data_IF_111107127379
#
_entry.id   IF_111107127379
#
_cell.length_a   1.000
_cell.length_b   1.000
_cell.length_c   1.000
_cell.angle_alpha   90.00
_cell.angle_beta   90.00
_cell.angle_gamma   90.00
#
_symmetry.space_group_name_H-M   'P 1'
#
loop_
_entity.id
_entity.type
_entity.pdbx_description
1 polymer ?
#
# COMPACT_ATOMS: atom_id res chain seq x y z
N UNK A 1 39.38 56.85 1.35
CA UNK A 1 38.80 56.11 0.06
C UNK A 1 39.37 54.48 0.19
N UNK A 2 37.85 53.52 0.39
CA UNK A 2 38.22 52.73 1.03
C UNK A 2 37.34 51.71 0.10
N UNK A 3 38.63 50.89 -1.21
CA UNK A 3 38.29 49.71 -1.99
C UNK A 3 38.29 48.90 -1.75
N UNK A 4 36.58 48.05 -1.38
CA UNK A 4 36.33 46.81 -0.54
C UNK A 4 36.02 46.06 -2.13
N UNK A 5 36.94 45.62 -3.25
CA UNK A 5 36.34 44.65 -4.32
C UNK A 5 35.66 42.94 -3.12
N UNK A 6 34.57 43.10 -2.94
CA UNK A 6 33.93 41.76 -2.66
C UNK A 6 34.31 40.41 -3.26
N UNK A 7 35.20 39.31 -3.18
CA UNK A 7 35.44 38.22 -3.64
C UNK A 7 33.70 37.35 -3.14
N UNK A 8 33.07 36.89 -4.23
CA UNK A 8 31.74 35.98 -4.17
C UNK A 8 30.97 36.18 -3.27
N UNK A 9 30.19 37.15 -3.66
CA UNK A 9 28.43 36.81 -3.31
C UNK A 9 28.09 35.39 -3.82
N UNK A 10 28.55 34.60 -2.95
CA UNK A 10 27.40 33.07 -2.84
C UNK A 10 26.17 33.36 -2.21
N UNK A 11 25.18 33.33 -3.39
CA UNK A 11 24.11 33.37 -2.99
C UNK A 11 23.33 32.12 -2.13
N UNK A 12 22.93 31.99 -1.00
CA UNK A 12 22.36 30.79 0.19
C UNK A 12 22.47 29.53 -0.28
N UNK A 13 22.10 29.98 -1.57
CA UNK A 13 21.68 28.12 -2.45
C UNK A 13 23.36 27.85 -2.49
N UNK A 14 23.68 27.53 -1.94
CA UNK A 14 25.04 26.57 -1.99
C UNK A 14 24.26 25.45 -2.52
N UNK A 15 24.88 25.22 -3.84
CA UNK A 15 25.01 24.00 -4.76
C UNK A 15 25.14 22.99 -3.37
N UNK A 16 24.48 22.56 -3.24
CA UNK A 16 24.49 21.06 -3.23
C UNK A 16 24.80 19.78 -3.76
N UNK A 17 26.07 19.31 -3.87
CA UNK A 17 26.61 19.01 -5.29
C UNK A 17 25.77 17.50 -5.08
N UNK A 18 24.82 17.48 -5.62
CA UNK A 18 23.95 15.94 -5.22
C UNK A 18 24.14 15.53 -7.33
N UNK A 19 25.35 14.36 -7.28
CA UNK A 19 25.62 14.33 -8.65
C UNK A 19 24.41 13.17 -8.86
N UNK A 20 23.93 12.34 -8.29
CA UNK A 20 22.38 11.78 -8.87
C UNK A 20 21.37 12.50 -9.27
N UNK A 21 21.25 13.51 -8.92
CA UNK A 21 20.21 14.31 -9.38
C UNK A 21 20.46 15.25 -10.51
N UNK A 22 21.89 15.62 -10.47
CA UNK A 22 22.42 16.05 -12.58
C UNK A 22 22.36 15.19 -13.15
N UNK A 23 23.07 13.96 -12.99
CA UNK A 23 22.80 12.74 -13.70
C UNK A 23 20.98 12.43 -14.43
N UNK A 24 19.94 12.98 -13.42
CA UNK A 24 18.79 12.84 -13.89
C UNK A 24 18.32 14.50 -14.46
N UNK A 25 18.78 15.58 -14.25
CA UNK A 25 18.81 16.30 -15.32
C UNK A 25 19.01 16.45 -17.11
N UNK A 26 20.15 15.54 -16.85
CA UNK A 26 21.32 15.74 -17.79
C UNK A 26 20.23 14.64 -18.68
N UNK A 27 19.86 13.56 -18.08
CA UNK A 27 19.26 12.28 -19.19
C UNK A 27 17.74 12.84 -18.89
N UNK A 28 16.99 13.79 -18.55
CA UNK A 28 16.14 14.63 -18.98
C UNK A 28 16.06 15.50 -20.33
N UNK A 29 17.73 16.15 -20.54
CA UNK A 29 17.61 16.74 -21.44
C UNK A 29 18.13 15.36 -22.73
N UNK A 30 18.23 14.48 -22.61
CA UNK A 30 18.75 13.27 -23.44
C UNK A 30 17.43 12.71 -23.97
N UNK A 31 16.56 12.43 -23.36
CA UNK A 31 15.31 11.88 -23.56
C UNK A 31 14.48 12.99 -23.92
N UNK A 32 14.87 14.58 -24.23
CA UNK A 32 13.81 15.21 -24.99
C UNK A 32 12.29 15.83 -24.00
N UNK A 33 13.04 15.68 -22.55
CA UNK A 33 11.88 15.61 -21.14
C UNK A 33 12.34 16.82 -20.24
N UNK A 34 13.30 18.11 -20.77
CA UNK A 34 13.68 19.06 -19.99
C UNK A 34 13.12 19.43 -18.33
N UNK A 35 13.63 18.87 -17.71
CA UNK A 35 12.99 19.01 -15.80
C UNK A 35 13.96 19.65 -15.60
N UNK A 36 13.22 20.78 -14.34
CA UNK A 36 14.60 21.98 -13.59
C UNK A 36 15.21 20.46 -12.54
N UNK A 37 16.07 20.77 -11.93
CA UNK A 37 16.72 20.42 -10.91
C UNK A 37 15.93 20.38 -9.25
N UNK A 38 15.47 21.89 -9.33
CA UNK A 38 14.40 22.12 -8.43
C UNK A 38 12.86 21.75 -8.60
N UNK A 39 12.35 21.39 -9.87
CA UNK A 39 11.09 20.45 -9.95
C UNK A 39 11.24 18.93 -9.64
N UNK A 40 12.71 18.30 -9.89
CA UNK A 40 12.65 17.01 -9.49
C UNK A 40 13.05 16.92 -8.07
N UNK A 41 13.30 17.98 -7.10
CA UNK A 41 13.25 18.16 -6.06
C UNK A 41 12.43 18.05 -5.03
N UNK A 42 11.52 18.69 -6.04
CA UNK A 42 10.24 19.44 -5.00
C UNK A 42 9.25 17.99 -4.48
N UNK A 43 8.86 18.38 -3.03
CA UNK A 43 8.20 16.85 -3.07
C UNK A 43 8.78 15.94 -2.43
N UNK A 44 10.09 16.04 -2.33
CA UNK A 44 11.01 14.45 -1.92
C UNK A 44 11.55 14.75 -0.73
N UNK A 45 11.60 14.10 0.05
CA UNK A 45 12.16 13.94 1.93
C UNK A 45 13.61 13.60 1.23
N UNK A 46 14.56 14.72 0.83
CA UNK A 46 15.42 14.30 0.59
C UNK A 46 16.96 13.93 1.76
N UNK A 47 17.41 12.91 1.60
CA UNK A 47 18.59 12.57 3.37
C UNK A 47 20.19 13.24 2.66
N UNK A 48 20.17 14.28 3.84
CA UNK A 48 21.98 15.76 3.54
C UNK A 48 21.49 15.84 2.34
N UNK A 49 20.54 16.49 2.07
CA UNK A 49 20.04 17.03 0.93
C UNK A 49 20.61 16.60 -0.56
N UNK A 50 20.95 15.01 -0.38
CA UNK A 50 21.23 14.44 -1.90
C UNK A 50 20.29 13.57 -1.95
N UNK A 51 20.14 12.80 -3.28
CA UNK A 51 19.14 11.67 -3.78
C UNK A 51 19.71 10.50 -3.52
N UNK A 52 19.14 9.39 -2.63
CA UNK A 52 19.43 8.73 -3.07
C UNK A 52 19.05 7.22 -4.43
N UNK A 53 19.48 6.03 -4.30
CA UNK A 53 18.79 5.62 -5.47
C UNK A 53 17.41 5.32 -5.28
N UNK A 54 16.74 5.11 -4.80
CA UNK A 54 15.15 5.20 -4.57
C UNK A 54 14.65 6.33 -4.76
N UNK A 55 15.32 7.57 -4.05
CA UNK A 55 14.38 8.93 -4.38
C UNK A 55 15.04 9.30 -5.99
N UNK A 56 15.78 9.07 -6.76
CA UNK A 56 16.61 8.73 -7.72
C UNK A 56 15.09 8.21 -8.60
N UNK A 57 15.27 7.00 -8.74
CA UNK A 57 13.69 6.25 -9.18
C UNK A 57 12.50 7.00 -9.02
N UNK A 58 11.98 7.50 -8.00
CA UNK A 58 10.77 8.01 -7.74
C UNK A 58 10.67 10.07 -8.66
N UNK A 59 11.99 10.02 -8.34
CA UNK A 59 12.18 11.56 -9.29
C UNK A 59 11.78 11.09 -10.77
N UNK A 60 12.55 10.21 -11.11
CA UNK A 60 12.82 10.01 -12.73
C UNK A 60 11.22 9.64 -12.97
N UNK A 61 10.33 9.11 -12.57
CA UNK A 61 9.30 8.75 -12.79
C UNK A 61 8.16 10.09 -12.94
N UNK A 62 8.53 11.08 -12.17
CA UNK A 62 7.74 12.51 -12.18
C UNK A 62 8.26 13.11 -13.36
N UNK A 63 9.09 13.00 -14.19
CA UNK A 63 9.82 13.58 -15.24
C UNK A 63 9.31 12.39 -16.55
N UNK A 64 8.23 11.52 -16.17
CA UNK A 64 8.05 10.66 -17.40
C UNK A 64 9.07 9.26 -17.73
N UNK A 65 10.06 9.35 -16.80
CA UNK A 65 10.98 8.43 -16.63
C UNK A 65 11.00 7.30 -16.07
N UNK A 66 11.07 5.99 -16.65
CA UNK A 66 11.06 4.45 -15.89
C UNK A 66 12.67 4.31 -15.69
N UNK A 67 13.04 4.40 -14.15
CA UNK A 67 14.41 3.69 -13.94
C UNK A 67 14.27 3.03 -12.85
N UNK A 68 15.57 1.95 -12.97
CA UNK A 68 15.48 0.74 -12.50
C UNK A 68 17.06 1.02 -12.00
N UNK A 69 17.32 0.29 -10.89
CA UNK A 69 18.31 -0.24 -9.94
C UNK A 69 18.59 -1.61 -10.38
N UNK A 70 20.29 -1.90 -10.79
CA UNK A 70 20.56 -3.28 -11.25
C UNK A 70 21.80 -3.47 -11.02
N UNK A 71 22.29 -4.23 -10.48
CA UNK A 71 23.54 -4.79 -10.08
C UNK A 71 24.25 -5.46 -11.04
N UNK A 72 24.82 -5.64 -11.72
CA UNK A 72 25.33 -5.75 -13.40
C UNK A 72 26.86 -5.47 -13.68
N UNK A 73 27.66 -6.00 -14.33
CA UNK A 73 29.27 -5.76 -14.32
C UNK A 73 28.95 -4.91 -15.96
N UNK A 74 30.13 -4.38 -16.02
CA UNK A 74 30.40 -3.32 -17.75
C UNK A 74 30.15 -4.15 -18.90
N UNK A 75 30.70 -5.45 -18.74
CA UNK A 75 30.81 -6.03 -19.76
C UNK A 75 29.45 -7.08 -20.41
N UNK A 76 28.16 -6.78 -19.58
CA UNK A 76 27.10 -6.92 -20.44
C UNK A 76 26.05 -5.97 -20.14
N UNK A 77 26.43 -5.10 -20.56
CA UNK A 77 26.27 -3.73 -20.83
C UNK A 77 25.99 -4.24 -22.22
N UNK A 78 24.41 -3.95 -23.22
CA UNK A 78 24.23 -4.40 -24.71
C UNK A 78 23.83 -2.50 -24.78
N UNK A 79 24.46 -2.10 -25.96
CA UNK A 79 24.54 -1.41 -26.49
C UNK A 79 22.80 -0.05 -26.41
N UNK A 80 21.79 -1.39 -26.59
CA UNK A 80 20.25 -0.87 -26.83
C UNK A 80 20.01 -0.13 -25.11
N UNK A 81 20.75 -0.68 -24.36
CA UNK A 81 20.32 -0.53 -22.49
C UNK A 81 21.01 1.00 -22.52
N UNK A 82 21.66 1.58 -23.11
CA UNK A 82 22.06 3.18 -22.82
C UNK A 82 21.58 3.87 -23.36
N UNK A 83 21.37 4.79 -22.77
CA UNK A 83 22.28 6.03 -21.91
C UNK A 83 22.06 5.15 -19.96
N UNK A 84 22.89 4.67 -19.50
CA UNK A 84 22.57 4.37 -17.96
C UNK A 84 23.61 4.93 -17.16
N UNK A 85 22.90 5.32 -15.97
CA UNK A 85 23.84 5.64 -14.75
C UNK A 85 24.66 5.03 -14.03
N UNK A 86 25.85 5.32 -13.95
CA UNK A 86 26.77 4.57 -13.09
C UNK A 86 27.16 4.88 -11.34
N UNK A 87 26.81 4.08 -10.55
CA UNK A 87 27.34 4.44 -9.24
C UNK A 87 28.89 4.12 -8.94
N UNK A 88 29.52 5.46 -8.88
CA UNK A 88 31.05 5.05 -8.43
C UNK A 88 31.24 4.71 -6.69
N UNK A 89 32.59 4.31 -6.85
CA UNK A 89 33.06 4.15 -5.38
C UNK A 89 33.18 5.04 -4.40
N UNK A 90 33.54 5.97 -4.85
CA UNK A 90 34.03 7.13 -4.31
C UNK A 90 32.67 8.09 -3.84
N UNK A 91 30.29 7.76 -4.09
CA UNK A 91 29.63 8.09 -3.61
C UNK A 91 29.73 9.18 -4.88
N UNK A 92 30.46 9.47 -5.90
CA UNK A 92 29.86 10.01 -7.32
C UNK A 92 28.84 9.58 -7.84
N UNK A 93 28.22 9.82 -9.24
CA UNK A 93 27.26 9.37 -10.53
C UNK A 93 27.82 9.89 -11.24
N UNK A 94 27.82 9.01 -12.64
CA UNK A 94 27.59 9.29 -14.07
C UNK A 94 27.40 8.95 -14.86
N UNK A 95 27.19 9.35 -16.02
CA UNK A 95 26.12 9.08 -17.58
C UNK A 95 27.10 7.89 -18.51
N UNK A 96 26.48 6.44 -18.04
CA UNK A 96 27.46 5.97 -19.68
C UNK A 96 26.45 6.28 -20.98
N UNK A 97 26.95 6.73 -21.46
CA UNK A 97 26.03 6.99 -22.80
C UNK A 97 26.11 6.66 -23.76
N UNK A 98 27.55 6.24 -24.61
CA UNK A 98 27.12 5.34 -25.64
C UNK A 98 28.67 4.84 -25.57
N UNK A 99 29.23 3.78 -26.51
CA UNK A 99 30.23 3.21 -27.08
C UNK A 99 30.71 4.26 -28.38
N UNK A 100 32.06 4.39 -28.10
CA UNK A 100 32.91 5.52 -29.19
C UNK A 100 33.48 4.50 -30.42
N UNK A 101 33.80 3.28 -30.21
CA UNK A 101 34.51 2.43 -31.02
C UNK A 101 33.66 0.59 -31.34
N UNK A 102 33.75 0.16 -32.39
CA UNK A 102 33.21 -1.20 -33.02
C UNK A 102 34.14 -1.98 -31.74
N UNK A 103 35.12 -1.99 -31.24
CA UNK A 103 35.68 -2.69 -30.46
C UNK A 103 34.90 -2.55 -28.71
N UNK A 104 34.22 -2.03 -28.89
CA UNK A 104 34.12 -1.25 -26.92
C UNK A 104 35.44 -1.06 -26.13
N UNK A 105 36.66 -0.17 -26.88
CA UNK A 105 37.41 -0.21 -25.93
C UNK A 105 37.50 1.59 -25.18
N UNK A 106 36.70 2.40 -26.14
CA UNK A 106 36.70 3.43 -26.03
C UNK A 106 35.28 4.18 -25.66
N UNK A 107 35.03 4.71 -24.18
CA UNK A 107 33.16 5.12 -24.04
C UNK A 107 33.19 6.44 -23.53
N UNK A 108 32.11 6.80 -24.10
CA UNK A 108 31.82 8.78 -23.50
C UNK A 108 31.16 8.48 -22.16
N UNK A 109 32.01 8.60 -20.99
CA UNK A 109 31.51 9.50 -20.19
C UNK A 109 30.69 10.29 -19.81
N UNK A 110 29.95 10.85 -19.40
CA UNK A 110 29.39 12.29 -18.69
C UNK A 110 29.40 12.33 -17.23
N UNK A 111 30.45 13.37 -17.06
CA UNK A 111 30.21 13.72 -15.52
C UNK A 111 29.47 14.92 -15.53
N UNK A 112 28.94 14.75 -14.22
CA UNK A 112 28.01 15.80 -14.10
C UNK A 112 28.22 17.06 -12.80
N UNK A 113 29.52 16.45 -12.98
CA UNK A 113 30.35 17.89 -11.81
C UNK A 113 31.19 19.15 -12.90
N UNK A 114 31.31 18.86 -14.09
CA UNK A 114 32.07 19.44 -15.35
C UNK A 114 30.79 19.98 -16.34
N UNK A 115 29.49 20.46 -15.57
CA UNK A 115 28.29 20.94 -16.74
C UNK A 115 28.18 20.65 -17.75
N UNK A 116 27.78 19.69 -18.18
CA UNK A 116 27.53 19.04 -19.62
C UNK A 116 28.58 18.11 -20.12
N UNK A 117 29.92 18.40 -19.40
CA UNK A 117 31.21 18.12 -20.47
C UNK A 117 31.31 16.36 -20.48
N UNK A 118 31.64 15.80 -21.82
CA UNK A 118 31.48 14.66 -22.06
C UNK A 118 33.10 14.63 -21.66
N UNK A 119 33.37 12.90 -21.23
CA UNK A 119 34.80 12.91 -21.48
C UNK A 119 35.10 11.50 -21.88
N UNK A 120 36.09 10.76 -22.67
CA UNK A 120 36.82 9.77 -23.15
C UNK A 120 37.39 9.06 -22.17
N UNK A 121 36.40 7.96 -21.42
CA UNK A 121 37.37 6.74 -20.98
C UNK A 121 37.75 5.37 -21.46
N UNK A 122 38.58 4.93 -21.14
CA UNK A 122 39.21 3.86 -21.35
C UNK A 122 38.19 2.63 -20.41
N UNK A 123 37.47 1.86 -21.28
CA UNK A 123 36.86 0.64 -20.31
C UNK A 123 37.23 0.44 -18.83
N UNK A 124 38.95 0.19 -19.01
CA UNK A 124 39.88 -0.38 -17.76
C UNK A 124 39.84 0.92 -16.87
N UNK A 125 39.48 1.79 -17.06
CA UNK A 125 39.28 2.96 -16.28
C UNK A 125 38.18 3.31 -15.76
N UNK A 126 36.93 3.09 -16.22
CA UNK A 126 35.98 3.24 -15.70
C UNK A 126 35.53 1.79 -15.27
N UNK A 127 36.21 0.50 -15.12
CA UNK A 127 35.63 -0.53 -14.35
C UNK A 127 37.05 0.00 -13.06
N UNK A 128 37.62 0.53 -13.01
CA UNK A 128 38.52 0.70 -11.24
C UNK A 128 37.64 1.17 -10.23
N UNK A 129 36.79 2.70 -10.82
CA UNK A 129 35.69 3.49 -10.54
C UNK A 129 34.31 2.99 -10.43
N UNK A 130 33.93 1.57 -10.65
CA UNK A 130 32.63 1.22 -11.12
C UNK A 130 32.09 0.97 -9.74
N UNK A 131 30.88 1.19 -8.54
CA UNK A 131 30.76 0.27 -8.07
C UNK A 131 29.98 -1.33 -7.50
N UNK A 132 29.82 -1.29 -9.40
CA UNK A 132 29.00 -2.73 -9.86
C UNK A 132 27.75 -2.13 -9.42
N UNK A 133 26.67 -1.12 -9.49
CA UNK A 133 25.39 -0.84 -9.53
C UNK A 133 25.03 0.29 -10.12
N UNK A 134 24.34 0.31 -11.45
CA UNK A 134 23.82 0.84 -12.23
C UNK A 134 22.06 1.08 -12.46
N UNK A 135 21.78 2.45 -12.57
CA UNK A 135 20.58 2.54 -12.92
C UNK A 135 20.21 2.95 -14.37
N UNK A 136 19.36 1.98 -14.89
CA UNK A 136 19.10 1.89 -16.16
C UNK A 136 17.85 2.82 -16.53
N UNK A 137 17.96 3.76 -17.33
CA UNK A 137 17.01 4.88 -17.62
C UNK A 137 16.34 4.46 -19.04
N UNK A 138 14.90 5.18 -19.06
CA UNK A 138 14.12 5.09 -19.89
C UNK A 138 13.10 5.25 -20.42
N UNK A 139 12.49 6.18 -21.26
CA UNK A 139 11.25 6.93 -21.68
C UNK A 139 10.42 5.75 -20.82
N UNK A 140 9.54 6.71 -19.98
CA UNK A 140 8.05 5.76 -19.85
C UNK A 140 7.37 6.66 -20.60
N UNK A 141 6.80 5.86 -21.63
CA UNK A 141 6.29 5.75 -23.17
C UNK A 141 4.64 6.13 -21.81
N UNK A 142 3.47 6.84 -21.42
CA UNK A 142 2.60 6.79 -21.71
C UNK A 142 1.93 5.96 -22.42
N UNK A 143 1.25 5.27 -22.75
CA UNK A 143 0.76 4.26 -23.78
C UNK A 143 -0.67 5.58 -23.77
N UNK A 144 -0.70 6.19 -25.01
CA UNK A 144 -1.56 6.76 -25.87
C UNK A 144 -3.22 6.93 -25.87
N UNK A 145 -3.61 7.57 -24.65
CA UNK A 145 -5.13 6.97 -24.01
C UNK A 145 -6.55 7.29 -25.81
N UNK A 146 -5.62 8.05 -26.82
CA UNK A 146 -6.24 7.85 -28.11
C UNK A 146 -6.35 6.51 -29.00
N UNK A 147 -5.65 5.57 -28.81
CA UNK A 147 -6.36 4.59 -29.59
C UNK A 147 -6.85 3.39 -28.47
N UNK A 148 -8.22 3.16 -28.78
CA UNK A 148 -9.39 2.14 -28.08
C UNK A 148 -8.83 0.69 -28.92
N UNK A 149 -8.44 0.36 -27.81
CA UNK A 149 -8.20 -1.08 -27.96
C UNK A 149 -7.75 -1.65 -26.89
N UNK A 150 -8.96 -2.83 -26.39
CA UNK A 150 -8.95 -4.01 -25.61
C UNK A 150 -7.88 -4.39 -24.31
N UNK A 151 -7.82 -3.19 -23.54
CA UNK A 151 -6.60 -3.80 -22.28
C UNK A 151 -7.57 -3.23 -20.83
N UNK A 152 -8.23 -3.77 -19.76
CA UNK A 152 -9.08 -3.55 -19.11
C UNK A 152 -8.21 -2.25 -18.15
N UNK A 153 -9.36 -1.00 -18.16
CA UNK A 153 -8.71 0.25 -17.50
C UNK A 153 -8.15 -0.20 -16.36
N UNK A 154 -6.54 0.56 -16.10
CA UNK A 154 -6.20 1.00 -14.68
C UNK A 154 -7.03 2.28 -14.59
N UNK A 155 -8.41 1.94 -14.36
CA UNK A 155 -8.91 3.30 -12.89
C UNK A 155 -8.11 3.38 -12.10
N UNK A 156 -8.49 4.15 -10.95
CA UNK A 156 -8.53 4.50 -9.34
C UNK A 156 -8.43 3.85 -8.62
N UNK A 157 -9.01 2.30 -9.16
CA UNK A 157 -8.57 1.08 -8.66
C UNK A 157 -7.70 0.33 -8.52
N UNK A 158 -6.89 0.71 -9.50
CA UNK A 158 -6.14 -0.36 -9.78
C UNK A 158 -4.35 0.21 -8.93
N UNK A 159 -4.30 0.98 -8.66
CA UNK A 159 -3.15 1.34 -7.73
C UNK A 159 -3.52 0.78 -6.02
N UNK A 160 -4.77 0.88 -5.85
CA UNK A 160 -4.71 0.20 -4.15
C UNK A 160 -4.87 -1.34 -4.81
N UNK A 161 -5.18 -2.34 -5.74
CA UNK A 161 -4.48 -3.14 -5.99
C UNK A 161 -3.59 -3.54 -6.08
N UNK A 162 -3.13 -2.95 -7.40
CA UNK A 162 -1.26 -2.98 -7.32
C UNK A 162 -0.69 -2.85 -6.40
N UNK A 163 -1.28 -2.46 -4.89
CA UNK A 163 -0.30 -2.60 -4.01
C UNK A 163 -0.46 -3.55 -2.87
N UNK A 164 -1.68 -3.82 -2.87
CA UNK A 164 -1.92 -5.44 -2.20
C UNK A 164 -1.51 -6.72 -2.62
N UNK A 165 -1.47 -6.20 -4.35
CA UNK A 165 -0.81 -7.61 -4.96
C UNK A 165 0.67 -7.26 -4.76
N UNK A 166 1.62 -6.85 -4.65
CA UNK A 166 2.65 -6.78 -4.29
C UNK A 166 3.29 -7.59 -2.81
N UNK A 167 2.35 -7.92 -2.16
CA UNK A 167 2.25 -8.07 -0.74
C UNK A 167 1.81 -9.90 -0.92
N UNK A 168 1.56 -9.93 -2.16
CA UNK A 168 0.71 -11.58 -2.82
C UNK A 168 1.67 -13.03 -1.65
N UNK A 169 2.57 -12.92 -1.30
CA UNK A 169 3.72 -13.78 -0.50
C UNK A 169 2.85 -14.11 1.03
N UNK A 170 2.40 -13.53 1.68
CA UNK A 170 1.98 -12.62 2.95
C UNK A 170 0.35 -13.46 3.00
N UNK A 171 0.02 -13.09 1.88
CA UNK A 171 -1.61 -13.42 1.39
C UNK A 171 -1.41 -15.44 1.46
N UNK A 172 -0.47 -15.76 0.65
CA UNK A 172 -0.32 -17.39 0.73
C UNK A 172 0.31 -17.98 1.82
N UNK A 173 1.23 -17.30 2.83
CA UNK A 173 1.24 -17.86 4.20
C UNK A 173 0.06 -17.60 5.33
N UNK A 174 -0.85 -16.61 5.01
CA UNK A 174 -1.89 -16.73 5.40
C UNK A 174 -2.77 -17.63 5.34
N UNK A 175 -3.08 -18.38 4.01
CA UNK A 175 -3.78 -19.27 3.68
C UNK A 175 -3.50 -20.87 3.96
N UNK A 176 -2.07 -21.10 3.85
CA UNK A 176 -1.58 -21.82 4.05
C UNK A 176 -1.91 -22.25 5.48
N UNK A 177 -1.82 -21.25 6.55
CA UNK A 177 -1.89 -21.71 7.84
C UNK A 177 -3.56 -21.15 8.00
N UNK A 178 -4.29 -21.27 7.57
CA UNK A 178 -5.84 -21.25 7.46
C UNK A 178 -6.22 -22.34 7.10
N UNK A 179 -5.70 -22.88 5.88
CA UNK A 179 -5.81 -24.68 5.83
C UNK A 179 -5.51 -25.42 7.17
N UNK A 180 -4.45 -25.44 7.52
CA UNK A 180 -4.27 -25.83 8.98
C UNK A 180 -4.70 -26.06 10.24
N UNK A 181 -4.71 -24.85 10.38
CA UNK A 181 -6.63 -24.17 11.33
C UNK A 181 -7.97 -25.04 11.20
N UNK A 182 -8.27 -24.71 9.71
CA UNK A 182 -9.49 -25.38 9.59
C UNK A 182 -9.19 -27.07 9.30
N UNK A 183 -8.15 -27.35 8.95
CA UNK A 183 -8.28 -28.97 8.98
C UNK A 183 -8.02 -29.55 10.92
N UNK A 184 -7.41 -28.93 11.64
CA UNK A 184 -7.16 -28.69 13.00
C UNK A 184 -8.53 -29.06 13.73
N UNK A 185 -9.49 -28.10 13.30
CA UNK A 185 -10.77 -27.77 13.89
C UNK A 185 -11.51 -29.19 13.68
N UNK A 186 -11.01 -30.38 12.79
CA UNK A 186 -11.93 -31.27 12.07
C UNK A 186 -11.42 -32.61 13.47
N UNK A 187 -10.52 -32.52 14.42
CA UNK A 187 -9.75 -33.42 15.36
C UNK A 187 -10.94 -33.16 16.72
N UNK A 188 -11.79 -31.88 16.99
CA UNK A 188 -12.64 -31.98 17.76
C UNK A 188 -13.86 -32.98 17.75
N UNK A 189 -14.05 -32.78 16.62
CA UNK A 189 -16.09 -33.50 16.04
C UNK A 189 -15.11 -34.86 16.22
N UNK A 190 -13.95 -35.43 15.24
CA UNK A 190 -13.15 -36.47 15.22
C UNK A 190 -13.16 -37.28 16.54
N UNK A 191 -12.52 -36.58 17.71
CA UNK A 191 -12.27 -36.70 19.01
C UNK A 191 -13.73 -37.64 19.33
N UNK A 192 -14.73 -36.62 19.45
CA UNK A 192 -15.91 -36.87 20.02
C UNK A 192 -16.69 -38.04 19.45
N UNK A 193 -16.74 -38.28 18.43
CA UNK A 193 -16.71 -39.48 17.35
C UNK A 193 -16.32 -40.83 17.97
N UNK A 194 -15.00 -40.73 17.79
CA UNK A 194 -14.40 -42.09 18.36
C UNK A 194 -14.54 -42.50 19.49
N UNK A 195 -14.51 -41.44 20.47
CA UNK A 195 -14.90 -41.83 22.08
C UNK A 195 -16.38 -42.31 22.08
N UNK A 196 -16.91 -41.65 21.69
CA UNK A 196 -18.57 -42.10 22.03
C UNK A 196 -18.65 -43.35 20.84
N UNK A 197 -18.27 -43.83 20.02
CA UNK A 197 -18.89 -44.69 19.27
C UNK A 197 -18.26 -45.82 19.27
N UNK A 198 -16.65 -45.99 19.74
CA UNK A 198 -15.39 -46.73 20.00
C UNK A 198 -14.93 -47.08 21.23
N UNK A 199 -15.05 -45.81 22.07
CA UNK A 199 -14.20 -46.01 23.43
C UNK A 199 -15.28 -46.25 24.43
N UNK A 200 -16.22 -45.44 24.33
CA UNK A 200 -17.39 -45.86 25.52
C UNK A 200 -17.92 -47.18 25.24
N UNK A 201 -18.58 -47.73 24.35
CA UNK A 201 -19.52 -48.68 24.19
C UNK A 201 -18.08 -50.03 24.54
N UNK A 202 -16.81 -49.72 24.02
CA UNK A 202 -15.96 -50.97 24.23
C UNK A 202 -15.03 -51.30 25.27
N UNK A 203 -15.22 -50.04 26.23
CA UNK A 203 -14.33 -49.33 27.41
C UNK A 203 -13.07 -49.36 27.59
N UNK A 204 -12.56 -49.27 26.34
CA UNK A 204 -11.07 -48.89 25.92
C UNK A 204 -10.35 -47.71 26.04
N UNK A 205 -10.16 -47.92 27.39
CA UNK A 205 -9.37 -46.61 28.13
C UNK A 205 -7.91 -46.01 27.65
N UNK A 206 -6.89 -47.23 26.89
CA UNK A 206 -5.95 -46.79 26.67
C UNK A 206 -6.26 -46.32 25.33
N UNK A 207 -7.14 -46.53 24.49
CA UNK A 207 -7.38 -45.96 23.46
C UNK A 207 -7.90 -44.40 23.55
N UNK A 208 -8.73 -44.40 24.93
CA UNK A 208 -8.61 -43.09 25.22
C UNK A 208 -7.59 -42.09 25.58
N UNK A 209 -7.06 -42.69 26.16
CA UNK A 209 -5.79 -41.85 26.51
C UNK A 209 -4.86 -41.80 25.30
N UNK A 210 -4.55 -42.27 24.53
CA UNK A 210 -3.97 -41.99 23.28
C UNK A 210 -4.47 -41.18 22.45
N UNK A 211 -5.74 -41.28 21.91
CA UNK A 211 -6.61 -40.10 21.11
C UNK A 211 -6.70 -38.74 22.00
N UNK A 212 -6.71 -38.79 23.31
CA UNK A 212 -6.89 -37.81 24.18
C UNK A 212 -5.39 -36.37 24.02
N UNK A 213 -4.56 -37.87 23.86
CA UNK A 213 -3.00 -37.10 24.00
C UNK A 213 -3.00 -36.34 22.17
N UNK A 214 -3.28 -37.37 21.28
CA UNK A 214 -3.38 -37.11 20.23
C UNK A 214 -4.02 -35.49 19.94
N UNK A 215 -5.36 -35.03 20.50
CA UNK A 215 -6.14 -34.26 20.43
C UNK A 215 -5.41 -33.01 20.85
N UNK A 216 -4.78 -33.40 22.52
CA UNK A 216 -4.47 -32.43 22.93
C UNK A 216 -3.03 -31.58 22.04
N UNK A 217 -2.17 -32.56 21.21
CA UNK A 217 -1.09 -31.78 20.60
C UNK A 217 -1.60 -31.39 19.30
N UNK A 218 -3.00 -31.93 18.70
CA UNK A 218 -3.69 -31.08 17.66
C UNK A 218 -4.25 -29.35 18.06
N UNK A 219 -4.76 -29.56 19.11
CA UNK A 219 -4.94 -28.57 19.76
C UNK A 219 -4.20 -27.02 20.12
N UNK A 220 -2.65 -27.57 20.22
CA UNK A 220 -1.40 -26.96 20.82
C UNK A 220 -1.11 -26.36 19.58
N UNK A 221 -1.03 -27.39 18.26
CA UNK A 221 -1.11 -26.77 17.09
C UNK A 221 -1.55 -25.88 16.52
N UNK A 222 -2.74 -26.21 16.69
CA UNK A 222 -4.10 -25.16 16.38
C UNK A 222 -4.15 -23.61 17.08
N UNK A 223 -3.98 -23.36 18.70
CA UNK A 223 -3.41 -22.79 18.82
C UNK A 223 -1.84 -21.87 18.21
N UNK A 224 -0.84 -22.12 18.22
CA UNK A 224 0.06 -22.14 17.71
C UNK A 224 -0.33 -21.13 15.81
N UNK A 225 -0.53 -21.68 15.63
CA UNK A 225 -0.90 -21.74 13.83
C UNK A 225 -1.75 -20.36 14.00
N UNK A 226 -3.20 -20.20 14.71
CA UNK A 226 -3.81 -19.01 14.60
C UNK A 226 -3.27 -18.04 15.92
N UNK A 227 -1.93 -18.26 16.60
CA UNK A 227 -1.57 -16.69 17.32
C UNK A 227 -0.36 -16.45 15.46
N UNK A 228 0.19 -17.35 15.08
CA UNK A 228 1.22 -17.00 14.04
C UNK A 228 0.35 -16.60 12.73
N UNK A 229 -1.10 -16.81 12.14
CA UNK A 229 -1.76 -16.04 11.36
C UNK A 229 -1.84 -14.83 12.22
N UNK A 230 -2.33 -14.58 12.94
CA UNK A 230 -2.33 -12.96 13.86
C UNK A 230 -1.09 -11.84 13.82
N UNK A 231 -0.43 -12.62 13.84
CA UNK A 231 1.23 -11.84 13.75
C UNK A 231 1.35 -12.01 12.20
N UNK A 232 0.88 -12.44 11.27
CA UNK A 232 1.45 -12.48 9.98
C UNK A 232 0.41 -11.55 9.11
N UNK A 233 -0.59 -11.15 10.04
CA UNK A 233 -1.61 -10.48 9.10
C UNK A 233 -1.31 -9.33 9.54
N UNK A 234 -0.95 -8.70 10.82
CA UNK A 234 -0.78 -7.63 11.68
C UNK A 234 0.66 -6.88 11.19
N UNK A 235 1.88 -7.55 10.63
CA UNK A 235 2.95 -7.42 10.14
C UNK A 235 2.72 -7.11 8.95
N UNK A 236 1.68 -7.65 7.95
CA UNK A 236 1.13 -7.38 6.84
C UNK A 236 0.34 -6.12 6.52
N UNK A 237 -0.27 -5.83 7.82
CA UNK A 237 -1.05 -4.59 7.76
C UNK A 237 -0.13 -3.54 8.13
N UNK A 238 0.60 -3.41 9.14
CA UNK A 238 1.75 -2.54 9.28
C UNK A 238 2.60 -2.04 8.03
N UNK A 239 3.19 -2.92 7.07
CA UNK A 239 3.97 -2.81 6.00
C UNK A 239 2.86 -1.69 5.26
N UNK A 240 2.22 -2.03 5.15
CA UNK A 240 0.90 -1.87 4.03
C UNK A 240 0.34 -0.37 4.40
N UNK A 241 0.06 0.18 5.54
CA UNK A 241 -0.24 1.08 6.56
C UNK A 241 0.85 2.21 5.73
N UNK A 242 2.33 1.82 6.12
CA UNK A 242 3.43 2.56 6.16
C UNK A 242 3.55 3.14 4.64
N UNK A 243 3.52 2.06 3.72
CA UNK A 243 3.62 2.40 2.20
C UNK A 243 2.23 3.62 1.62
N UNK A 244 0.80 3.28 2.44
CA UNK A 244 0.09 3.59 1.63
C UNK A 244 0.12 5.33 2.29
N UNK A 245 -0.01 5.45 4.10
CA UNK A 245 0.27 6.49 4.36
C UNK A 245 1.33 7.59 3.56
N UNK A 246 2.70 6.83 3.55
CA UNK A 246 3.44 7.85 2.55
C UNK A 246 3.22 8.28 1.39
N UNK A 247 2.43 7.44 0.41
CA UNK A 247 2.24 7.76 -0.93
C UNK A 247 0.81 9.11 -0.86
N UNK A 248 -0.13 8.54 0.03
CA UNK A 248 -1.11 9.50 0.09
C UNK A 248 -0.91 11.07 0.70
N UNK A 249 -0.50 10.88 1.50
CA UNK A 249 0.70 12.31 1.81
C UNK A 249 1.18 13.17 0.76
N UNK A 250 2.09 12.23 0.26
CA UNK A 250 2.91 12.65 -1.60
C UNK A 250 1.60 12.92 -2.55
N UNK A 251 0.66 12.01 -2.58
CA UNK A 251 -0.15 12.84 -3.43
C UNK A 251 -1.48 13.92 -3.24
N UNK A 252 -0.90 14.00 -2.03
CA UNK A 252 -2.43 15.31 -1.14
C UNK A 252 -0.66 16.61 -1.11
N UNK A 253 -0.10 16.71 -1.37
CA UNK A 253 1.37 17.56 -1.59
C UNK A 253 1.10 17.90 -2.42
N UNK A 254 1.60 16.65 -3.82
CA UNK A 254 1.51 17.45 -5.40
C UNK A 254 0.04 17.61 -5.61
N UNK A 255 -0.56 17.95 -5.03
CA UNK A 255 -2.51 18.08 -5.95
C UNK A 255 -2.26 19.24 -5.99
N UNK A 256 -2.99 19.58 -7.45
CA UNK A 256 -2.86 21.10 -8.08
C UNK A 256 -4.04 21.64 -7.63
N UNK A 257 -4.22 23.48 -7.59
CA UNK A 257 -4.83 24.32 -6.30
C UNK A 257 -6.10 23.88 -7.35
N UNK A 258 -6.35 23.31 -8.51
CA UNK A 258 -7.88 23.47 -9.01
C UNK A 258 -8.94 22.16 -8.67
N UNK A 259 -7.72 21.36 -7.74
CA UNK A 259 -8.45 19.97 -7.15
C UNK A 259 -8.82 20.08 -5.81
N UNK A 260 -8.30 21.19 -5.74
CA UNK A 260 -8.26 21.36 -4.00
C UNK A 260 -9.64 21.39 -3.15
N UNK A 261 -9.76 20.38 -1.66
CA UNK A 261 -11.38 20.03 -1.50
C UNK A 261 -11.75 21.30 -0.79
N UNK A 262 -12.88 21.61 -1.27
CA UNK A 262 -13.95 22.68 -0.83
C UNK A 262 -13.70 22.71 0.66
N UNK A 263 -13.45 21.50 1.71
CA UNK A 263 -13.06 21.84 3.04
C UNK A 263 -11.75 21.02 3.40
N UNK A 264 -10.68 21.83 3.79
CA UNK A 264 -10.11 21.20 4.01
C UNK A 264 -9.90 20.32 5.62
N UNK A 265 -11.17 20.38 6.82
CA UNK A 265 -11.37 19.28 7.52
C UNK A 265 -12.03 18.27 7.13
N UNK A 266 -12.92 18.21 6.18
CA UNK A 266 -14.10 17.46 5.57
C UNK A 266 -12.77 16.60 4.92
N UNK A 267 -12.11 16.85 4.19
CA UNK A 267 -10.41 16.17 3.24
C UNK A 267 -9.45 15.60 4.62
N UNK A 268 -9.10 16.40 5.51
CA UNK A 268 -8.67 15.35 6.58
C UNK A 268 -9.32 14.37 7.56
N UNK A 269 -10.43 14.63 7.13
CA UNK A 269 -11.32 13.55 7.69
C UNK A 269 -11.54 12.13 7.21
N UNK A 270 -11.84 12.70 5.62
CA UNK A 270 -11.72 11.55 4.60
C UNK A 270 -10.22 10.97 4.48
N UNK A 271 -9.24 11.22 5.05
CA UNK A 271 -7.99 10.31 5.33
C UNK A 271 -7.96 9.45 5.95
N UNK A 272 -8.00 9.88 7.06
CA UNK A 272 -8.01 9.38 8.63
C UNK A 272 -9.15 8.22 8.50
N UNK A 273 -10.16 8.59 7.97
CA UNK A 273 -11.78 6.93 7.55
C UNK A 273 -10.95 6.41 6.63
N UNK A 274 -9.88 6.53 5.79
CA UNK A 274 -9.27 5.47 4.95
C UNK A 274 -8.34 5.01 5.53
N UNK A 275 -7.90 5.11 7.11
CA UNK A 275 -7.27 4.05 7.68
C UNK A 275 -7.76 3.38 8.06
N UNK A 276 -9.12 3.67 8.43
CA UNK A 276 -10.38 2.86 9.15
C UNK A 276 -10.59 1.62 8.18
N UNK A 277 -10.68 2.44 7.09
CA UNK A 277 -10.86 1.21 5.41
C UNK A 277 -10.01 0.24 5.78
N UNK A 278 -8.88 0.64 5.27
CA UNK A 278 -7.74 -0.01 5.30
C UNK A 278 -7.84 -0.92 6.76
N UNK A 279 -7.80 -0.28 7.58
CA UNK A 279 -7.78 -1.50 9.06
C UNK A 279 -8.74 -2.41 8.87
N UNK A 280 -9.78 -2.34 8.39
CA UNK A 280 -11.27 -3.86 8.34
C UNK A 280 -10.15 -4.43 7.12
N UNK A 281 -9.92 -4.09 6.21
CA UNK A 281 -8.80 -5.10 5.18
C UNK A 281 -7.62 -5.81 5.71
N UNK A 282 -6.97 -5.16 6.30
CA UNK A 282 -6.22 -6.04 7.16
C UNK A 282 -6.72 -6.81 8.85
N UNK A 283 -7.71 -6.39 9.23
CA UNK A 283 -8.56 -7.80 10.01
C UNK A 283 -8.99 -8.63 9.68
N UNK A 284 -9.79 -9.13 11.02
CA UNK A 284 -10.31 -10.42 10.99
C UNK A 284 -11.53 -10.58 9.60
N UNK A 285 -12.00 -9.65 9.29
CA UNK A 285 -12.85 -9.58 8.02
C UNK A 285 -12.31 -10.49 7.08
N UNK A 286 -10.64 -10.18 6.45
CA UNK A 286 -9.97 -10.85 5.78
C UNK A 286 -9.94 -11.98 5.79
N UNK A 287 -9.81 -12.68 7.11
CA UNK A 287 -9.67 -14.23 7.69
C UNK A 287 -11.14 -14.59 7.65
N UNK A 288 -12.12 -14.33 7.47
CA UNK A 288 -13.26 -14.48 7.53
C UNK A 288 -12.98 -15.21 5.85
N UNK A 289 -13.72 -14.74 4.80
CA UNK A 289 -13.15 -14.99 3.16
C UNK A 289 -12.20 -15.58 3.43
N UNK A 290 -10.96 -15.98 3.72
CA UNK A 290 -10.44 -17.36 3.33
C UNK A 290 -10.80 -18.11 4.35
N UNK A 291 -11.89 -18.22 5.07
CA UNK A 291 -12.18 -19.53 5.95
C UNK A 291 -13.81 -19.59 4.65
N UNK A 292 -14.19 -19.01 4.27
CA UNK A 292 -15.39 -18.95 3.70
C UNK A 292 -15.15 -20.70 2.73
N UNK A 293 -14.30 -21.12 1.52
CA UNK A 293 -13.83 -22.49 1.17
C UNK A 293 -13.80 -23.36 2.05
N UNK A 294 -13.00 -23.08 3.44
CA UNK A 294 -13.09 -24.01 3.91
C UNK A 294 -14.83 -24.57 4.47
N UNK A 295 -15.18 -23.30 4.36
CA UNK A 295 -17.29 -24.75 4.43
C UNK A 295 -17.35 -25.44 3.64
N UNK A 296 -17.14 -25.15 2.48
CA UNK A 296 -17.18 -26.48 1.53
C UNK A 296 -16.41 -27.73 2.06
N UNK A 297 -15.10 -27.53 2.75
CA UNK A 297 -14.55 -28.83 3.17
C UNK A 297 -15.07 -29.18 4.18
N UNK A 298 -15.81 -28.57 5.16
CA UNK A 298 -16.69 -28.80 6.85
C UNK A 298 -17.72 -29.53 5.89
N UNK A 299 -18.39 -29.27 5.14
CA UNK A 299 -19.86 -29.64 4.24
C UNK A 299 -19.51 -31.40 3.59
N UNK A 300 -18.21 -31.56 2.91
CA UNK A 300 -17.74 -32.46 2.13
C UNK A 300 -17.73 -33.23 3.11
N UNK A 301 -16.85 -33.13 4.30
CA UNK A 301 -16.52 -34.37 5.70
C UNK A 301 -17.55 -34.60 6.43
N UNK A 302 -18.51 -33.65 6.51
CA UNK A 302 -20.28 -34.10 6.89
C UNK A 302 -20.61 -35.17 6.05
N UNK A 303 -20.87 -34.90 4.71
CA UNK A 303 -21.62 -35.29 3.96
C UNK A 303 -20.85 -36.87 3.78
N UNK A 304 -19.15 -36.85 3.91
CA UNK A 304 -18.93 -38.15 3.64
C UNK A 304 -18.95 -38.94 4.88
N UNK A 305 -19.12 -38.68 6.15
CA UNK A 305 -19.40 -38.98 7.86
C UNK A 305 -21.57 -39.60 7.49
N UNK A 306 -22.42 -38.71 7.22
CA UNK A 306 -23.76 -38.81 7.35
C UNK A 306 -24.53 -37.87 6.14
N UNK A 307 -24.84 -38.05 4.89
CA UNK A 307 -25.19 -37.40 4.22
C UNK A 307 -26.77 -36.16 4.06
N UNK A 308 -27.32 -37.14 5.09
CA UNK A 308 -28.56 -36.40 5.94
C UNK A 308 -28.27 -35.47 6.90
N UNK A 309 -27.08 -35.61 7.43
CA UNK A 309 -27.09 -34.51 7.96
C UNK A 309 -26.56 -33.20 7.82
N UNK A 310 -25.46 -33.59 6.39
CA UNK A 310 -24.96 -32.66 5.67
C UNK A 310 -26.15 -31.36 5.28
N UNK A 311 -27.54 -31.96 4.66
CA UNK A 311 -28.37 -31.36 3.86
C UNK A 311 -28.79 -29.87 5.17
N UNK A 312 -28.41 -30.36 6.03
CA UNK A 312 -28.94 -28.55 7.04
C UNK A 312 -28.34 -27.96 6.91
N UNK A 313 -26.94 -27.66 7.01
CA UNK A 313 -25.49 -26.71 6.58
C UNK A 313 -25.86 -25.99 5.54
N UNK A 314 -26.01 -27.13 4.46
CA UNK A 314 -26.30 -27.08 2.65
C UNK A 314 -27.62 -25.99 2.75
N UNK A 315 -28.13 -26.31 3.53
CA UNK A 315 -29.55 -25.23 3.15
C UNK A 315 -29.29 -24.17 4.26
N UNK A 316 -28.82 -24.03 5.76
CA UNK A 316 -28.61 -22.96 6.70
C UNK A 316 -27.80 -22.04 5.74
N UNK A 317 -26.63 -22.31 5.68
CA UNK A 317 -25.79 -21.64 5.36
C UNK A 317 -26.00 -20.65 4.35
N UNK A 318 -26.77 -20.96 2.34
CA UNK A 318 -27.43 -20.29 1.99
C UNK A 318 -28.40 -18.98 2.22
N UNK A 319 -29.11 -19.30 3.51
CA UNK A 319 -30.33 -18.87 3.53
C UNK A 319 -29.98 -17.76 4.94
N UNK A 320 -28.82 -17.86 5.25
CA UNK A 320 -28.60 -16.96 6.43
C UNK A 320 -27.51 -15.95 5.29
N UNK A 321 -26.51 -16.50 4.66
CA UNK A 321 -26.40 -15.44 3.50
C UNK A 321 -27.11 -14.96 2.38
N UNK A 322 -28.63 -15.12 2.32
CA UNK A 322 -29.06 -14.78 1.60
C UNK A 322 -29.98 -13.39 2.25
N UNK A 323 -30.27 -14.12 3.94
CA UNK A 323 -30.25 -13.07 4.94
C UNK A 323 -29.41 -12.23 4.93
N UNK A 324 -28.31 -11.95 5.01
CA UNK A 324 -27.02 -11.32 5.04
C UNK A 324 -27.35 -10.25 3.95
N UNK A 325 -27.13 -10.68 2.82
CA UNK A 325 -27.28 -9.65 1.72
C UNK A 325 -28.46 -8.81 1.23
N UNK A 326 -29.84 -9.18 2.20
CA UNK A 326 -30.80 -8.24 1.74
C UNK A 326 -30.61 -7.03 3.20
N UNK A 327 -29.89 -7.24 4.24
CA UNK A 327 -30.26 -6.67 5.64
C UNK A 327 -28.72 -5.72 5.14
N UNK A 328 -27.84 -5.77 4.29
CA UNK A 328 -26.34 -5.10 3.81
C UNK A 328 -27.02 -3.68 2.59
N UNK A 329 -28.20 -4.14 2.20
CA UNK A 329 -28.19 -3.07 1.46
C UNK A 329 -28.95 -1.97 2.12
N UNK A 330 -30.09 -2.16 3.15
CA UNK A 330 -30.17 -1.10 4.02
C UNK A 330 -29.27 -0.20 5.25
N UNK A 331 -28.02 -0.85 5.52
CA UNK A 331 -27.33 -1.17 6.19
C UNK A 331 -25.90 0.04 5.46
N UNK A 332 -25.79 -0.40 4.73
CA UNK A 332 -25.01 0.07 3.36
C UNK A 332 -25.41 1.79 2.94
N UNK A 333 -26.64 1.92 3.00
CA UNK A 333 -27.33 3.20 2.75
C UNK A 333 -27.23 4.09 4.27
N UNK A 334 -27.24 3.79 5.17
CA UNK A 334 -27.15 4.12 6.96
C UNK A 334 -26.12 4.30 7.18
N UNK A 335 -24.93 3.57 6.74
CA UNK A 335 -23.38 3.82 7.12
C UNK A 335 -23.02 4.87 6.27
N UNK A 336 -23.67 5.20 4.96
CA UNK A 336 -23.23 6.62 4.09
C UNK A 336 -23.59 7.60 4.88
N UNK A 337 -25.25 7.66 5.08
CA UNK A 337 -25.53 8.80 6.16
C UNK A 337 -24.78 9.51 7.36
N UNK A 338 -24.50 7.91 8.02
CA UNK A 338 -23.56 8.35 9.28
C UNK A 338 -22.45 9.01 8.98
N UNK A 339 -22.03 8.33 7.85
CA UNK A 339 -20.68 9.17 7.27
C UNK A 339 -20.83 10.57 7.00
N UNK A 340 -21.67 10.77 6.31
CA UNK A 340 -21.91 12.66 5.32
C UNK A 340 -22.00 13.19 6.46
N UNK A 341 -22.94 12.54 7.66
CA UNK A 341 -23.18 13.53 8.72
C UNK A 341 -21.74 13.95 9.64
N UNK A 342 -20.83 12.82 10.24
CA UNK A 342 -19.81 12.73 10.97
C UNK A 342 -18.76 13.94 9.66
N UNK A 343 -18.50 13.44 8.89
CA UNK A 343 -17.60 14.84 7.99
C UNK A 343 -18.55 15.98 7.72
N UNK A 344 -19.64 16.57 7.63
CA UNK A 344 -20.08 17.66 8.13
C UNK A 344 -20.19 18.10 9.27
N UNK A 345 -20.38 17.45 10.34
CA UNK A 345 -19.85 17.64 11.72
C UNK A 345 -18.73 18.40 12.19
N UNK A 346 -17.51 17.40 11.37
CA UNK A 346 -15.94 18.07 11.47
C UNK A 346 -15.52 18.70 10.22
N UNK A 347 -16.00 19.61 9.49
CA UNK A 347 -16.02 20.04 8.33
C UNK A 347 -16.60 22.03 9.38
N UNK A 348 -17.70 21.47 10.18
CA UNK A 348 -18.24 22.58 10.71
C UNK A 348 -17.16 23.23 11.65
N UNK A 349 -16.58 22.39 12.80
CA UNK A 349 -15.63 22.24 13.69
C UNK A 349 -14.38 23.41 13.18
N UNK A 350 -13.99 22.49 12.47
CA UNK A 350 -13.20 23.74 11.95
C UNK A 350 -13.06 24.84 11.10
N UNK A 351 -14.56 24.53 10.17
CA UNK A 351 -14.83 26.13 10.13
C UNK A 351 -15.63 27.46 11.51
N UNK A 352 -15.70 27.18 12.15
CA UNK A 352 -16.44 27.61 13.39
C UNK A 352 -14.92 27.78 14.46
N UNK A 353 -13.60 27.22 14.01
CA UNK A 353 -12.57 27.28 15.21
C UNK A 353 -11.62 27.92 14.08
N UNK A 354 -11.41 28.00 13.16
CA UNK A 354 -10.29 29.27 11.67
C UNK A 354 -11.27 30.35 12.18
N UNK A 355 -13.08 30.48 12.13
CA UNK A 355 -13.60 31.89 11.86
C UNK A 355 -13.86 32.29 13.55
N UNK A 356 -13.14 31.88 14.80
CA UNK A 356 -13.69 31.85 15.90
C UNK A 356 -14.04 33.70 16.13
N UNK A 357 -13.43 34.28 15.36
CA UNK A 357 -13.30 35.33 15.97
C UNK A 357 -13.97 36.49 15.10
N UNK A 358 -14.27 35.96 13.63
CA UNK A 358 -15.48 36.82 13.18
C UNK A 358 -17.13 36.33 13.51
N UNK A 359 -16.94 35.45 13.97
CA UNK A 359 -18.36 34.29 14.76
C UNK A 359 -18.19 35.75 16.06
N UNK A 360 -17.45 35.64 16.68
CA UNK A 360 -17.48 36.58 18.36
C UNK A 360 -17.93 37.99 17.66
N UNK A 361 -17.42 38.31 16.62
CA UNK A 361 -17.76 40.06 16.54
C UNK A 361 -18.99 40.19 15.68
N UNK A 362 -19.36 39.02 14.85
CA UNK A 362 -20.82 39.34 14.68
C UNK A 362 -21.78 38.39 15.50
N UNK A 363 -21.57 38.15 16.82
CA UNK A 363 -22.33 37.29 17.78
C UNK A 363 -22.73 36.53 17.15
N UNK A 364 -22.59 35.71 16.37
CA UNK A 364 -23.55 34.48 15.62
C UNK A 364 -23.18 32.84 16.50
N UNK A 365 -22.48 32.99 17.32
CA UNK A 365 -22.42 31.65 17.78
C UNK A 365 -23.44 30.86 18.32
N UNK A 366 -24.91 31.61 18.58
CA UNK A 366 -26.00 30.87 18.95
C UNK A 366 -26.37 29.94 17.50
N UNK A 367 -26.10 30.97 16.46
CA UNK A 367 -26.02 30.06 14.73
C UNK A 367 -25.58 29.07 14.57
N UNK A 368 -24.36 28.89 15.13
CA UNK A 368 -23.70 28.06 14.64
C UNK A 368 -23.75 26.60 16.18
N UNK A 369 -24.05 27.77 16.93
CA UNK A 369 -24.65 25.99 17.98
C UNK A 369 -25.77 25.37 17.74
N UNK A 370 -26.65 26.07 17.30
CA UNK A 370 -28.16 24.82 16.83
C UNK A 370 -27.42 24.55 15.19
N UNK A 371 -26.68 25.06 14.50
CA UNK A 371 -26.02 23.98 12.86
C UNK A 371 -25.23 22.62 13.66
N UNK A 372 -24.51 23.09 14.69
CA UNK A 372 -23.87 22.21 15.07
C UNK A 372 -25.09 20.67 16.33
N UNK A 373 -25.45 21.43 17.01
CA UNK A 373 -26.64 20.43 17.59
C UNK A 373 -27.46 19.45 16.51
N UNK A 374 -28.34 20.23 15.25
CA UNK A 374 -28.79 20.04 14.35
C UNK A 374 -27.63 18.41 13.82
N UNK A 375 -26.35 18.94 13.43
CA UNK A 375 -25.39 17.79 12.98
C UNK A 375 -25.41 16.68 13.82
N UNK A 376 -25.19 16.87 15.42
CA UNK A 376 -25.19 16.14 16.36
C UNK A 376 -26.50 15.38 16.04
N UNK A 377 -27.95 15.53 16.42
CA UNK A 377 -29.00 15.08 16.33
C UNK A 377 -28.87 13.93 15.13
N UNK A 378 -28.63 14.56 13.95
CA UNK A 378 -28.77 13.66 12.86
C UNK A 378 -27.79 12.35 12.70
N UNK A 379 -26.56 12.66 13.47
CA UNK A 379 -25.49 11.61 13.43
C UNK A 379 -25.97 10.68 14.51
N UNK A 380 -26.52 11.03 15.58
CA UNK A 380 -27.38 10.16 16.35
C UNK A 380 -28.04 9.02 16.17
N UNK A 381 -29.47 9.67 15.35
CA UNK A 381 -30.18 8.75 14.61
C UNK A 381 -29.94 8.11 13.49
N UNK A 382 -28.55 8.46 12.76
CA UNK A 382 -27.94 7.65 11.85
C UNK A 382 -27.40 6.51 12.54
N UNK A 383 -26.50 7.08 13.73
CA UNK A 383 -26.12 6.13 14.31
C UNK A 383 -26.50 4.87 15.61
N UNK A 384 -27.64 5.31 15.89
CA UNK A 384 -28.56 4.40 16.03
C UNK A 384 -29.29 3.46 15.22
N UNK A 385 -29.62 3.77 14.27
CA UNK A 385 -30.37 2.98 12.90
C UNK A 385 -29.32 1.77 12.34
N UNK A 386 -27.67 2.44 12.28
CA UNK A 386 -26.46 1.84 12.03
C UNK A 386 -26.51 0.41 12.91
N UNK A 387 -26.56 0.95 13.99
CA UNK A 387 -26.65 -0.28 15.45
C UNK A 387 -28.10 -1.34 15.05
N UNK A 388 -29.13 -0.72 14.63
CA UNK A 388 -30.29 -1.47 14.71
C UNK A 388 -29.72 -2.73 13.64
N UNK A 389 -29.23 -2.27 12.27
CA UNK A 389 -29.27 -3.00 11.28
C UNK A 389 -28.37 -4.38 11.54
N UNK A 390 -26.78 -3.67 11.91
CA UNK A 390 -25.73 -4.40 12.40
C UNK A 390 -26.75 -5.45 13.53
N UNK A 391 -27.40 -5.19 14.81
CA UNK A 391 -27.63 -5.95 15.74
C UNK A 391 -28.75 -7.22 15.13
N UNK A 392 -29.62 -6.85 14.00
CA UNK A 392 -30.11 -7.65 13.31
C UNK A 392 -29.58 -8.58 12.69
N UNK A 393 -28.51 -8.04 11.80
CA UNK A 393 -27.74 -9.19 10.84
C UNK A 393 -26.93 -10.14 12.17
N UNK A 394 -26.48 -9.63 13.14
CA UNK A 394 -25.97 -10.35 13.98
C UNK A 394 -26.48 -11.32 14.74
N UNK A 395 -27.95 -10.92 14.81
CA UNK A 395 -28.98 -12.26 16.05
C UNK A 395 -29.24 -13.00 14.91
N UNK A 396 -29.61 -12.69 13.30
CA UNK A 396 -29.85 -13.46 12.45
C UNK A 396 -29.08 -14.96 11.85
N UNK A 397 -27.66 -14.38 12.02
CA UNK A 397 -26.82 -15.10 10.87
C UNK A 397 -26.24 -15.75 12.51
#
# INVERSE_FOLDING_TARGET
MINNSTPWENTETALFDDPLLQCLVILTKIHNRPCSAEALKAGLPLVNHRFTPELFIRAAKRAQLSARLVKRELAEFSPLVLPAVLLLKDGRAGIFNQYLDKKHKKVQFILPDAGDGTLELTLKELHSNYSGYALFVRPAYPFDERTEDHSPARGPRGWFWGTVLKSWNLYVEVLVASLLINLFALASPLFVMNVYDRVVPNHAIETLWVLAIGVAIVLGFDLVMRSLRGYFIDMAGKKTDILLASRLFEQVLGTQRQAQPRSVGAFANHLHEFEAFRDFFTSATLTTFIDIPFTAVFILVIWSIHTELAIIPLAAIPLVLVISLFLQLPLRTVIQQTFRAGSQKQALLIETLTGIETLKTLRAEGLMQRRWEQLVGNLAQFSLKSRFFSALAVNLT
#
